data_IF_865978095045
#
_entry.id   IF_865978095045
#
_cell.length_a   1.000
_cell.length_b   1.000
_cell.length_c   1.000
_cell.angle_alpha   90.00
_cell.angle_beta   90.00
_cell.angle_gamma   90.00
#
_symmetry.space_group_name_H-M   'P 1'
#
loop_
_entity.id
_entity.type
_entity.pdbx_description
1 polymer ?
#
# COMPACT_ATOMS: atom_id res chain seq x y z
N UNK A 1 1.52 16.43 5.28
CA UNK A 1 0.58 16.85 3.78
C UNK A 1 0.02 15.67 2.92
N UNK A 2 -0.58 15.87 2.69
CA UNK A 2 -1.98 14.79 1.87
C UNK A 2 -1.33 14.07 1.07
N UNK A 3 -0.85 12.92 1.33
CA UNK A 3 -0.71 11.77 0.29
C UNK A 3 -1.47 11.74 -1.14
N UNK A 4 -2.00 12.99 -1.70
CA UNK A 4 -2.65 12.51 -2.62
C UNK A 4 -2.59 13.54 -3.90
N UNK A 5 -2.46 13.54 -4.86
CA UNK A 5 -1.90 13.82 -6.22
C UNK A 5 -2.64 14.11 -7.52
N UNK A 6 -2.95 14.90 -7.84
CA UNK A 6 -3.91 15.44 -9.08
C UNK A 6 -3.07 14.58 -10.69
N UNK A 7 -3.61 13.67 -11.25
CA UNK A 7 -2.70 13.34 -12.11
C UNK A 7 -1.65 13.90 -12.53
N UNK A 8 -2.15 15.80 -13.11
CA UNK A 8 -1.29 16.31 -13.85
C UNK A 8 0.10 16.42 -13.08
N UNK A 9 -0.61 16.98 -11.92
CA UNK A 9 0.80 17.07 -10.87
C UNK A 9 1.94 15.44 -10.71
N UNK A 10 1.12 14.46 -10.15
CA UNK A 10 1.75 13.51 -10.60
C UNK A 10 3.12 12.90 -11.97
N UNK A 11 2.16 12.96 -12.85
CA UNK A 11 3.18 12.72 -14.12
C UNK A 11 3.65 14.28 -14.18
N UNK A 12 3.91 15.55 -13.67
CA UNK A 12 4.85 16.51 -13.53
C UNK A 12 5.90 15.96 -12.43
N UNK A 13 5.92 15.23 -11.70
CA UNK A 13 6.56 14.97 -10.30
C UNK A 13 6.66 13.56 -9.98
N UNK A 14 6.49 12.78 -11.33
CA UNK A 14 6.55 11.53 -11.56
C UNK A 14 7.58 10.60 -10.74
N UNK A 15 9.09 11.13 -10.75
CA UNK A 15 10.32 10.63 -9.70
C UNK A 15 9.90 11.16 -7.96
N UNK A 16 9.22 12.26 -7.84
CA UNK A 16 9.22 12.99 -6.43
C UNK A 16 7.89 12.16 -5.95
N UNK A 17 7.09 11.44 -6.71
CA UNK A 17 5.36 10.63 -6.06
C UNK A 17 6.14 9.13 -5.85
N UNK A 18 7.23 8.81 -6.81
CA UNK A 18 7.82 7.16 -6.61
C UNK A 18 8.49 7.69 -5.83
N UNK A 19 9.52 8.64 -5.37
CA UNK A 19 10.70 8.33 -4.00
C UNK A 19 9.51 8.58 -2.74
N UNK A 20 8.73 9.37 -2.63
CA UNK A 20 7.76 9.05 -1.28
C UNK A 20 6.66 8.07 -1.29
N UNK A 21 6.28 7.31 -2.59
CA UNK A 21 5.67 5.87 -2.76
C UNK A 21 6.76 4.62 -2.08
N UNK A 22 7.85 5.11 -2.05
CA UNK A 22 9.01 3.73 -1.59
C UNK A 22 9.43 4.02 0.05
N UNK A 23 9.56 5.48 0.20
CA UNK A 23 10.28 5.95 1.46
C UNK A 23 8.99 6.35 2.72
N UNK A 24 8.23 6.63 2.42
CA UNK A 24 6.97 6.48 3.24
C UNK A 24 6.22 5.84 3.35
N UNK A 25 4.57 6.02 2.32
CA UNK A 25 3.15 5.65 2.56
C UNK A 25 2.77 5.88 1.10
N UNK A 26 1.42 4.73 0.74
CA UNK A 26 1.27 4.68 -0.39
C UNK A 26 0.73 6.10 -0.73
N UNK A 27 0.63 5.98 -2.20
CA UNK A 27 0.15 7.96 -2.82
C UNK A 27 -0.57 7.63 -3.72
N UNK A 28 -1.82 8.49 -3.45
CA UNK A 28 -3.21 7.75 -4.14
C UNK A 28 -2.96 8.95 -4.77
N UNK A 29 -3.26 8.71 -6.30
CA UNK A 29 -3.28 9.91 -7.43
C UNK A 29 -5.26 10.02 -8.06
N UNK A 30 -5.37 11.19 -8.04
CA UNK A 30 -6.31 11.98 -8.56
C UNK A 30 -7.16 12.18 -9.83
N UNK A 31 -8.07 11.78 -10.60
CA UNK A 31 -8.67 12.17 -11.76
C UNK A 31 -9.72 12.82 -11.83
N UNK A 32 -10.01 14.40 -12.20
CA UNK A 32 -11.25 15.00 -11.98
C UNK A 32 -11.87 14.80 -10.28
N UNK A 33 -11.04 15.28 -9.80
CA UNK A 33 -11.33 15.10 -8.39
C UNK A 33 -11.35 13.85 -7.40
N UNK A 34 -12.02 12.66 -8.11
CA UNK A 34 -12.40 11.26 -7.52
C UNK A 34 -10.74 10.31 -7.71
N UNK A 35 -10.82 9.88 -6.18
CA UNK A 35 -9.54 8.69 -6.59
C UNK A 35 -9.60 7.39 -7.85
N UNK A 36 -8.24 7.64 -8.22
CA UNK A 36 -8.30 7.13 -9.57
C UNK A 36 -7.00 5.33 -9.40
N UNK A 37 -5.84 5.88 -9.06
CA UNK A 37 -5.10 4.76 -8.72
C UNK A 37 -4.35 5.16 -7.18
N UNK A 38 -3.39 4.04 -6.76
CA UNK A 38 -2.50 3.95 -5.14
C UNK A 38 -1.08 3.51 -6.17
N UNK A 39 -0.34 4.28 -6.05
CA UNK A 39 1.16 3.96 -6.16
C UNK A 39 2.09 3.88 -4.70
N UNK A 40 2.23 2.25 -4.74
CA UNK A 40 3.17 2.21 -3.75
C UNK A 40 4.20 1.37 -3.58
N UNK A 41 5.35 1.08 -3.43
CA UNK A 41 6.34 0.14 -3.46
C UNK A 41 5.89 -1.07 -3.85
N UNK A 42 6.68 -1.88 -4.42
CA UNK A 42 6.79 -3.36 -4.85
C UNK A 42 6.62 -4.11 -3.34
N UNK A 43 7.63 -3.97 -2.92
CA UNK A 43 8.03 -4.63 -1.79
C UNK A 43 6.16 -4.63 -0.75
N UNK A 44 5.81 -3.60 -0.32
CA UNK A 44 4.53 -3.50 -0.19
C UNK A 44 3.53 -4.14 -0.63
N UNK A 45 3.43 -3.77 -1.47
CA UNK A 45 2.39 -4.66 -2.91
C UNK A 45 2.40 -6.10 -2.37
N UNK A 46 3.70 -6.53 -2.81
CA UNK A 46 4.01 -8.14 -1.93
C UNK A 46 3.56 -8.83 -0.95
N UNK A 47 3.78 -7.73 0.35
CA UNK A 47 3.15 -7.83 1.51
C UNK A 47 1.77 -7.77 1.78
N UNK A 48 1.28 -7.31 0.88
CA UNK A 48 -0.54 -7.18 0.92
C UNK A 48 -1.31 -8.81 0.33
N UNK A 49 -0.54 -9.31 -0.88
CA UNK A 49 -0.49 -10.24 -1.69
C UNK A 49 -0.29 -11.42 -0.69
N UNK A 50 0.59 -11.08 0.36
CA UNK A 50 0.90 -12.83 1.09
C UNK A 50 -0.34 -12.67 2.32
N UNK A 51 -1.06 -13.23 2.43
CA UNK A 51 -1.44 -14.24 3.45
C UNK A 51 -0.55 -13.51 4.71
N UNK A 52 -1.36 -12.67 5.95
CA UNK A 52 -0.39 -12.87 7.26
C UNK A 52 -0.75 -14.29 7.72
N UNK A 53 0.43 -15.07 7.04
CA UNK A 53 0.38 -16.56 8.13
C UNK A 53 -1.18 -17.23 7.75
N UNK A 54 -0.95 -18.64 7.43
CA UNK A 54 -2.16 -19.04 6.83
C UNK A 54 -2.89 -19.40 9.00
N UNK A 55 -4.45 -19.22 8.59
CA UNK A 55 -4.84 -18.66 9.55
C UNK A 55 -4.62 -20.24 10.71
N UNK A 56 -4.76 -21.04 9.81
CA UNK A 56 -4.96 -22.20 10.58
C UNK A 56 -3.18 -22.30 11.26
N UNK A 57 -2.38 -22.27 10.69
CA UNK A 57 -1.26 -22.21 11.72
C UNK A 57 -0.67 -21.63 12.81
N UNK A 58 -2.01 -20.09 12.76
CA UNK A 58 -1.77 -19.03 13.58
C UNK A 58 -2.33 -19.87 14.85
N UNK A 59 -3.72 -20.28 14.56
CA UNK A 59 -4.48 -21.13 15.34
C UNK A 59 -3.75 -21.94 16.15
N UNK A 60 -3.00 -22.71 15.57
CA UNK A 60 -1.88 -24.20 15.78
C UNK A 60 -1.17 -23.65 16.87
N UNK A 61 -0.43 -22.11 16.43
CA UNK A 61 0.66 -21.80 17.77
C UNK A 61 -0.14 -20.80 18.92
N UNK A 62 -1.61 -20.45 18.85
CA UNK A 62 -2.00 -20.05 19.86
C UNK A 62 -2.07 -20.91 20.91
N UNK A 63 -2.25 -20.31 22.18
CA UNK A 63 -2.08 -20.89 23.83
C UNK A 63 -3.61 -21.52 23.48
N UNK A 64 -4.39 -21.17 22.99
CA UNK A 64 -5.49 -21.73 22.87
C UNK A 64 -6.10 -22.56 22.25
N UNK A 65 -5.07 -23.19 22.25
CA UNK A 65 -5.25 -24.73 20.86
C UNK A 65 -5.55 -25.90 22.19
N UNK A 66 -6.73 -26.27 22.09
CA UNK A 66 -7.62 -27.34 22.64
C UNK A 66 -7.96 -27.11 23.74
N UNK A 67 -8.35 -25.86 24.21
CA UNK A 67 -9.47 -25.38 25.43
C UNK A 67 -10.82 -25.74 24.78
#
# INVERSE_FOLDING_TARGET
MSNQWQLQQAKNQFSQLVDEAIKNEPQIVTRHGAKAVVVMSYQDYCALLKPETDLVDFMRSSPLVGL
#
